data_IF_071823725532
#
_entry.id   IF_071823725532
#
_cell.length_a   1.000
_cell.length_b   1.000
_cell.length_c   1.000
_cell.angle_alpha   90.00
_cell.angle_beta   90.00
_cell.angle_gamma   90.00
#
_symmetry.space_group_name_H-M   'P 1'
#
loop_
_entity.id
_entity.type
_entity.pdbx_description
1 polymer ?
#
# COMPACT_ATOMS: atom_id res chain seq x y z
N UNK A 1 -5.51 -6.54 0.81
CA UNK A 1 -5.74 -7.19 -0.18
C UNK A 1 -6.30 -8.22 -0.61
N UNK A 2 -5.52 -9.35 -0.16
CA UNK A 2 -5.91 -11.40 -0.10
C UNK A 2 -7.68 -11.35 0.63
N UNK A 3 -7.89 -10.76 1.66
CA UNK A 3 -8.94 -11.18 2.17
C UNK A 3 -9.83 -10.09 1.62
N UNK A 4 -10.14 -9.23 1.11
CA UNK A 4 -10.55 -7.97 0.59
C UNK A 4 -10.92 -8.89 -0.98
N UNK A 5 -10.21 -8.92 -1.26
CA UNK A 5 -10.38 -9.90 -2.85
C UNK A 5 -11.54 -11.11 -2.56
N UNK A 6 -11.17 -11.67 -1.16
CA UNK A 6 -11.62 -13.21 -0.83
C UNK A 6 -13.18 -12.69 -0.59
N UNK A 7 -13.60 -11.63 0.03
CA UNK A 7 -14.95 -11.22 0.34
C UNK A 7 -15.30 -11.19 -1.21
N UNK A 8 -15.10 -9.79 -1.75
CA UNK A 8 -15.23 -9.49 -3.48
C UNK A 8 -16.23 -10.77 -4.45
N UNK A 9 -14.87 -12.19 -4.29
CA UNK A 9 -15.45 -13.12 -4.81
C UNK A 9 -16.29 -14.05 -4.25
N UNK A 10 -16.58 -14.15 -3.07
CA UNK A 10 -17.44 -15.15 -1.96
C UNK A 10 -18.53 -14.67 -1.16
N UNK A 11 -18.42 -13.29 -1.14
CA UNK A 11 -19.61 -12.54 -0.82
C UNK A 11 -19.76 -13.03 1.11
N UNK A 12 -18.50 -13.77 1.61
CA UNK A 12 -18.29 -14.66 3.00
C UNK A 12 -17.71 -13.37 4.08
N UNK A 13 -18.94 -13.00 5.15
CA UNK A 13 -18.79 -11.93 5.50
C UNK A 13 -17.38 -12.09 6.31
N UNK A 14 -17.05 -13.57 7.14
CA UNK A 14 -15.59 -13.90 7.60
C UNK A 14 -14.24 -12.90 7.36
N UNK A 15 -14.54 -12.85 5.74
CA UNK A 15 -13.31 -12.25 5.12
C UNK A 15 -13.40 -10.65 5.08
N UNK A 16 -14.46 -10.34 4.69
CA UNK A 16 -14.66 -8.88 5.22
C UNK A 16 -14.25 -8.05 6.71
N UNK A 17 -14.91 -9.04 7.61
CA UNK A 17 -14.15 -8.93 8.77
C UNK A 17 -12.72 -9.16 8.89
N UNK A 18 -12.24 -10.12 8.40
CA UNK A 18 -10.56 -10.05 8.41
C UNK A 18 -9.89 -8.76 7.61
N UNK A 19 -10.19 -8.47 6.59
CA UNK A 19 -9.92 -7.47 5.77
C UNK A 19 -10.06 -5.93 6.60
N UNK A 20 -11.15 -6.17 7.32
CA UNK A 20 -11.02 -4.69 8.35
C UNK A 20 -9.90 -4.84 9.60
N UNK A 21 -10.34 -5.68 10.25
CA UNK A 21 -9.54 -6.20 10.91
C UNK A 21 -7.84 -6.05 10.57
N UNK A 22 -7.61 -5.87 9.68
CA UNK A 22 -5.82 -6.45 8.97
C UNK A 22 -5.72 -4.71 8.67
N UNK A 23 -6.71 -4.23 8.27
CA UNK A 23 -6.84 -2.88 7.47
C UNK A 23 -6.20 -1.81 8.98
N UNK A 24 -7.35 -1.96 9.92
CA UNK A 24 -7.40 -1.15 11.18
C UNK A 24 -5.77 -1.35 12.34
N UNK A 25 -5.65 -2.50 11.91
CA UNK A 25 -4.12 -2.90 12.72
C UNK A 25 -3.40 -2.28 12.06
N UNK A 26 -2.94 -2.18 10.48
CA UNK A 26 -2.05 -2.14 9.69
C UNK A 26 -2.16 0.00 9.88
N UNK A 27 -3.22 0.45 9.99
CA UNK A 27 -3.00 2.24 9.89
C UNK A 27 -3.16 2.36 10.79
N UNK A 28 -3.76 1.77 12.54
CA UNK A 28 -3.49 1.95 13.64
C UNK A 28 -1.98 1.85 14.41
N UNK A 29 -1.35 1.13 13.37
CA UNK A 29 0.01 0.58 14.11
C UNK A 29 0.86 1.83 14.60
N UNK A 30 1.37 1.47 15.58
CA UNK A 30 2.32 3.18 16.59
C UNK A 30 3.52 3.21 15.66
N UNK A 31 3.90 2.39 15.27
CA UNK A 31 5.02 2.68 13.78
C UNK A 31 4.62 3.01 12.99
N UNK A 32 3.36 2.92 12.12
CA UNK A 32 3.04 3.22 10.88
C UNK A 32 3.32 5.12 10.62
N UNK A 33 4.40 5.25 9.58
CA UNK A 33 4.35 6.12 9.22
C UNK A 33 3.71 7.53 8.93
N UNK A 34 4.11 8.74 9.34
CA UNK A 34 3.37 9.77 8.70
C UNK A 34 3.26 9.92 7.58
N UNK A 35 4.42 9.30 6.12
CA UNK A 35 4.10 9.48 5.01
C UNK A 35 2.99 8.55 4.68
N UNK A 36 2.81 7.64 5.27
CA UNK A 36 2.03 6.08 5.03
C UNK A 36 2.84 5.23 4.19
N UNK A 37 4.44 5.16 3.99
CA UNK A 37 4.84 4.14 3.64
C UNK A 37 5.71 3.41 4.43
N UNK A 38 5.02 2.15 4.61
CA UNK A 38 5.36 1.20 5.96
C UNK A 38 6.96 0.95 5.93
N UNK A 39 7.62 0.50 7.31
CA UNK A 39 8.68 -0.03 6.89
C UNK A 39 9.09 -0.95 6.22
N UNK A 40 9.62 -1.67 5.85
CA UNK A 40 9.88 -3.57 5.55
C UNK A 40 9.00 -4.30 6.87
N UNK A 41 9.49 -4.03 7.97
CA UNK A 41 8.99 -4.62 8.70
C UNK A 41 8.25 -3.74 10.06
N UNK A 42 7.11 -4.03 10.92
CA UNK A 42 6.57 -2.64 11.59
C UNK A 42 7.39 -2.89 13.01
N UNK A 43 7.95 -3.68 13.44
CA UNK A 43 8.76 -3.89 14.29
C UNK A 43 10.21 -4.10 14.22
N UNK A 44 10.34 -3.49 13.34
CA UNK A 44 12.12 -3.63 12.81
C UNK A 44 13.08 -2.62 14.02
N UNK A 45 13.97 -3.53 14.22
CA UNK A 45 14.42 -3.05 15.84
C UNK A 45 15.35 -1.59 15.46
N UNK A 46 15.93 -0.83 14.05
CA UNK A 46 16.46 0.47 13.96
C UNK A 46 15.44 1.37 13.59
N UNK A 47 14.16 1.18 13.32
CA UNK A 47 12.83 2.45 13.72
C UNK A 47 13.48 3.53 14.49
N UNK A 48 13.49 5.09 13.65
CA UNK A 48 12.92 5.30 12.57
C UNK A 48 13.80 5.02 11.55
N UNK A 49 15.17 4.79 11.58
CA UNK A 49 15.80 4.99 10.10
C UNK A 49 15.62 3.38 9.37
N UNK A 50 14.88 2.19 9.49
CA UNK A 50 14.72 1.14 8.97
C UNK A 50 14.26 1.60 7.79
N UNK A 51 14.52 0.86 6.59
CA UNK A 51 14.35 0.74 5.25
C UNK A 51 12.94 0.68 5.02
N UNK A 52 11.90 1.61 3.95
CA UNK A 52 10.77 1.64 3.42
C UNK A 52 10.63 0.27 2.71
N UNK A 53 9.04 0.18 2.19
CA UNK A 53 8.52 -0.80 1.71
C UNK A 53 7.62 0.23 0.69
N UNK A 54 7.92 0.40 -0.22
CA UNK A 54 6.97 0.64 -1.30
C UNK A 54 6.19 0.02 -2.30
N UNK A 55 6.48 -1.31 -1.93
CA UNK A 55 5.81 -2.49 -2.48
C UNK A 55 4.72 -2.76 -1.58
N UNK A 56 4.80 -2.72 -0.28
CA UNK A 56 3.86 -3.03 0.57
C UNK A 56 2.88 -1.42 0.36
N UNK A 57 3.34 -0.47 0.56
CA UNK A 57 2.55 0.49 0.26
C UNK A 57 1.49 0.45 -0.99
N UNK A 58 1.92 0.19 -2.09
CA UNK A 58 1.52 -0.03 -3.47
C UNK A 58 -0.14 -1.00 -3.24
N UNK A 59 0.53 -2.14 -2.11
CA UNK A 59 -0.57 -2.95 -2.25
C UNK A 59 -1.22 -2.44 -1.01
N UNK A 60 -1.29 -2.08 0.02
CA UNK A 60 -2.02 -1.65 0.74
C UNK A 60 -2.97 -0.10 -0.07
N UNK A 61 -2.84 0.51 -0.57
CA UNK A 61 -3.26 1.42 -1.25
C UNK A 61 -3.96 0.71 -2.33
N UNK A 62 -3.87 -0.31 -3.36
CA UNK A 62 -4.73 -1.03 -3.83
C UNK A 62 -6.05 -1.77 -3.10
N UNK A 63 -5.63 -2.34 -2.06
CA UNK A 63 -6.45 -2.89 -0.93
C UNK A 63 -7.45 -2.05 -0.49
N UNK A 64 -7.16 -0.83 0.55
CA UNK A 64 -7.47 -0.25 1.35
C UNK A 64 -9.20 0.57 0.31
N UNK A 65 -8.47 1.15 -1.11
CA UNK A 65 -9.37 1.87 -1.99
C UNK A 65 -10.73 0.66 -2.39
N UNK A 66 -10.41 -0.42 -2.49
CA UNK A 66 -11.30 -1.75 -2.74
C UNK A 66 -12.16 -2.02 -1.61
N UNK A 67 -11.56 -1.69 -0.67
CA UNK A 67 -12.30 -2.41 0.77
C UNK A 67 -13.36 -1.65 1.38
N UNK A 68 -12.85 0.13 0.59
CA UNK A 68 -13.65 0.84 1.06
C UNK A 68 -15.26 1.13 0.53
N UNK A 69 -15.13 -0.02 -0.79
CA UNK A 69 -16.13 -0.13 -1.36
C UNK A 69 -17.68 -0.97 -0.61
N UNK A 70 -16.65 -1.70 0.57
CA UNK A 70 -17.38 -2.79 1.24
C UNK A 70 -18.05 -2.42 2.80
N UNK A 71 -17.81 -1.09 3.29
CA UNK A 71 -17.46 -0.51 4.43
C UNK A 71 -18.61 0.68 4.77
N UNK A 72 -18.91 1.28 5.64
CA UNK A 72 -19.68 2.38 5.82
C UNK A 72 -19.00 3.43 5.19
N UNK A 73 -19.65 5.00 5.27
CA UNK A 73 -19.04 6.08 5.16
C UNK A 73 -17.97 6.17 6.14
N UNK A 74 -18.13 5.94 7.26
CA UNK A 74 -17.36 6.24 7.84
C UNK A 74 -15.23 5.71 8.23
N UNK A 75 -15.61 4.31 7.70
CA UNK A 75 -14.52 3.64 8.05
C UNK A 75 -13.95 3.79 6.45
N UNK A 76 -14.83 4.17 5.34
CA UNK A 76 -14.15 4.15 3.62
C UNK A 76 -13.69 5.31 3.91
N UNK A 77 -13.77 6.53 4.54
CA UNK A 77 -13.17 8.01 4.51
C UNK A 77 -11.67 7.87 4.85
N UNK A 78 -11.36 7.02 6.24
CA UNK A 78 -10.07 6.80 7.09
C UNK A 78 -9.76 6.21 5.60
N UNK A 79 -10.01 4.69 5.48
CA UNK A 79 -9.04 3.77 4.10
C UNK A 79 -8.50 4.47 3.54
N UNK A 80 -9.40 5.55 2.80
CA UNK A 80 -9.55 6.04 1.46
C UNK A 80 -8.06 7.35 1.88
N UNK A 81 -8.41 7.73 3.05
CA UNK A 81 -7.46 8.81 3.09
C UNK A 81 -5.99 8.42 3.57
N UNK A 82 -5.99 7.69 4.24
CA UNK A 82 -4.37 6.68 4.18
C UNK A 82 -4.58 6.08 2.69
N UNK A 83 -4.93 5.51 1.79
CA UNK A 83 -4.50 5.00 0.12
C UNK A 83 -4.23 6.33 -0.49
N UNK A 84 -4.67 7.49 -0.58
CA UNK A 84 -4.55 8.77 -1.19
C UNK A 84 -3.05 9.21 -0.38
N UNK A 85 -2.76 9.10 0.45
CA UNK A 85 -1.73 9.93 0.86
C UNK A 85 -0.28 8.75 0.42
N UNK A 86 -0.78 7.65 0.63
CA UNK A 86 0.32 6.78 -0.20
C UNK A 86 0.62 6.69 -1.57
N UNK A 87 -0.99 6.87 -2.33
CA UNK A 87 -0.38 7.19 -3.80
C UNK A 87 0.01 8.83 -3.64
N UNK A 88 0.01 10.21 -3.23
CA UNK A 88 0.58 11.00 -3.22
C UNK A 88 2.52 10.89 -2.57
N UNK A 89 2.25 10.14 -2.05
CA UNK A 89 3.69 10.00 -1.03
C UNK A 89 4.47 9.35 -2.40
N UNK A 90 4.18 7.70 -2.90
CA UNK A 90 4.68 7.49 -4.13
C UNK A 90 4.59 7.98 -5.61
N UNK A 91 3.63 8.85 -5.79
CA UNK A 91 3.57 9.65 -6.71
C UNK A 91 4.89 10.91 -6.54
N UNK A 92 5.65 10.86 -5.41
CA UNK A 92 6.87 12.18 -5.10
C UNK A 92 7.77 11.60 -5.81
N UNK A 93 8.76 12.80 -6.04
CA UNK A 93 10.27 12.47 -6.51
C UNK A 93 11.10 11.79 -5.63
N UNK A 94 10.30 11.93 -4.10
CA UNK A 94 11.31 10.95 -3.53
C UNK A 94 11.01 9.42 -3.69
N UNK A 95 9.84 8.82 -4.12
CA UNK A 95 9.53 7.09 -4.38
C UNK A 95 9.74 6.95 -5.81
N UNK A 96 8.87 8.21 -6.88
CA UNK A 96 8.54 7.91 -7.48
C UNK A 96 10.05 7.95 -9.00
N UNK A 97 10.24 7.38 -10.03
CA UNK A 97 11.39 7.76 -10.90
C UNK A 97 11.32 8.80 -11.66
N UNK A 98 12.22 9.19 -12.37
CA UNK A 98 12.27 9.75 -12.96
C UNK A 98 12.41 9.34 -14.39
N UNK A 99 11.75 9.73 -15.68
CA UNK A 99 11.27 9.14 -16.83
C UNK A 99 12.60 8.91 -17.84
N UNK A 100 13.07 7.62 -17.75
CA UNK A 100 14.16 6.79 -18.52
C UNK A 100 15.38 6.56 -17.41
N UNK A 101 14.97 7.00 -16.38
CA UNK A 101 15.76 6.56 -15.14
C UNK A 101 15.40 5.26 -14.42
N UNK A 102 15.83 4.73 -13.15
CA UNK A 102 15.78 3.67 -12.38
C UNK A 102 15.24 1.88 -13.47
N UNK A 103 15.81 2.15 -14.68
CA UNK A 103 15.72 0.90 -15.63
C UNK A 103 14.34 0.86 -15.85
N UNK A 104 13.62 1.81 -16.26
CA UNK A 104 12.11 1.86 -16.60
C UNK A 104 11.28 1.54 -15.13
N UNK A 105 11.68 1.03 -14.06
CA UNK A 105 10.45 0.88 -12.93
C UNK A 105 10.09 2.32 -12.50
N UNK A 106 8.94 1.94 -12.48
CA UNK A 106 8.12 3.03 -11.57
C UNK A 106 8.61 3.92 -10.47
N UNK A 107 8.94 2.80 -9.14
CA UNK A 107 9.06 3.32 -7.62
C UNK A 107 10.47 2.83 -7.88
N UNK A 108 10.70 3.50 -6.45
CA UNK A 108 11.77 3.29 -5.92
C UNK A 108 11.68 2.88 -4.61
N UNK A 109 12.33 2.48 -3.78
CA UNK A 109 12.50 1.68 -2.29
C UNK A 109 11.60 0.90 -1.79
N UNK A 110 12.05 -0.35 -2.62
CA UNK A 110 10.93 -1.81 -2.09
C UNK A 110 11.97 -2.71 -1.21
N UNK A 111 11.72 -3.63 -0.33
CA UNK A 111 12.39 -4.11 0.01
C UNK A 111 11.95 -6.05 -0.19
N UNK A 112 12.80 -6.66 -0.73
CA UNK A 112 11.98 -8.23 -0.61
C UNK A 112 12.31 -9.29 0.49
N UNK A 113 13.48 -9.15 0.52
CA UNK A 113 14.16 -10.17 1.38
C UNK A 113 14.90 -9.55 2.40
N UNK A 114 14.99 -8.49 3.61
CA UNK A 114 15.66 -7.88 4.38
C UNK A 114 16.59 -9.18 5.14
N UNK A 115 16.27 -9.94 5.52
CA UNK A 115 17.17 -11.66 6.40
C UNK A 115 18.09 -12.00 5.51
N UNK A 116 17.90 -12.43 4.19
CA UNK A 116 19.03 -12.68 3.01
C UNK A 116 19.79 -11.52 2.52
N UNK A 117 19.43 -10.36 2.87
CA UNK A 117 19.82 -8.99 1.95
C UNK A 117 19.72 -9.15 0.70
N UNK A 118 18.28 -9.69 0.20
CA UNK A 118 18.05 -10.03 -1.25
C UNK A 118 17.36 -8.64 -1.81
N UNK A 119 17.07 -8.36 -2.90
CA UNK A 119 16.43 -6.63 -3.27
C UNK A 119 16.32 -6.29 -1.86
N UNK A 120 16.86 -5.36 -1.08
CA UNK A 120 16.91 -4.39 -0.86
C UNK A 120 17.17 -3.18 -0.86
N UNK A 121 15.44 -2.08 -0.63
CA UNK A 121 16.15 -0.54 -1.30
C UNK A 121 16.43 -0.51 -2.69
N UNK A 122 15.17 -1.36 -3.55
CA UNK A 122 15.21 -1.38 -4.60
C UNK A 122 14.22 -1.43 -5.85
N UNK A 123 13.88 -0.76 -6.81
CA UNK A 123 12.73 -1.14 -7.50
C UNK A 123 12.15 -2.50 -7.96
N UNK A 124 11.09 -3.11 -7.92
CA UNK A 124 10.40 -4.40 -7.84
C UNK A 124 9.00 -4.52 -8.46
N UNK A 125 9.25 -5.13 -9.52
CA UNK A 125 7.64 -5.09 -10.52
C UNK A 125 6.61 -5.36 -10.11
N UNK A 126 6.15 -5.96 -8.89
CA UNK A 126 5.31 -5.92 -8.44
C UNK A 126 5.00 -4.83 -7.48
N UNK A 127 5.65 -3.83 -7.29
CA UNK A 127 5.59 -2.45 -6.56
C UNK A 127 4.55 -1.84 -7.82
N UNK A 128 5.28 -1.57 -8.56
CA UNK A 128 4.94 -0.46 -10.34
C UNK A 128 3.66 -1.65 -10.45
N UNK A 129 3.60 -2.53 -10.57
CA UNK A 129 1.78 -3.33 -10.38
C UNK A 129 0.87 -2.78 -9.54
N UNK A 130 0.93 -3.21 -8.46
CA UNK A 130 -0.24 -2.71 -7.59
C UNK A 130 -0.15 -1.02 -7.64
N UNK A 131 0.82 -0.34 -7.89
CA UNK A 131 0.77 1.21 -7.98
C UNK A 131 -0.08 1.61 -8.91
N UNK A 132 0.35 1.25 -10.06
CA UNK A 132 -0.80 1.67 -11.15
C UNK A 132 -2.23 0.75 -10.74
N UNK A 133 -2.63 -0.11 -10.42
CA UNK A 133 -4.15 -1.16 -9.86
C UNK A 133 -4.46 -0.13 -9.27
N UNK A 134 -3.83 0.87 -8.30
CA UNK A 134 -3.87 1.31 -7.28
C UNK A 134 -4.81 2.83 -7.43
N UNK A 135 -3.66 3.25 -8.57
CA UNK A 135 -4.26 4.34 -9.05
C UNK A 135 -5.17 4.34 -10.58
N UNK A 136 -5.19 3.49 -10.91
CA UNK A 136 -6.68 3.10 -11.81
C UNK A 136 -7.99 2.71 -10.73
N UNK A 137 -7.88 2.76 -9.72
CA UNK A 137 -8.97 1.94 -8.98
C UNK A 137 -9.29 2.99 -7.67
N UNK A 138 -8.32 3.69 -7.41
CA UNK A 138 -8.47 5.73 -7.38
C UNK A 138 -9.32 6.47 -8.27
N UNK A 139 -8.89 6.53 -9.41
CA UNK A 139 -9.35 7.18 -10.66
C UNK A 139 -10.88 6.78 -10.80
N UNK A 140 -11.11 5.57 -10.58
CA UNK A 140 -12.53 5.02 -11.11
C UNK A 140 -13.55 5.30 -10.15
N UNK A 141 -12.96 4.59 -8.84
CA UNK A 141 -13.81 4.67 -7.52
C UNK A 141 -14.15 5.96 -6.73
N UNK A 142 -13.17 6.91 -6.83
CA UNK A 142 -13.11 8.19 -6.01
C UNK A 142 -13.07 8.74 -6.70
N UNK A 143 -12.36 9.59 -8.26
CA UNK A 143 -12.33 10.44 -8.81
C UNK A 143 -13.77 9.99 -10.04
N UNK A 144 -14.65 9.07 -10.36
CA UNK A 144 -15.58 8.67 -11.09
C UNK A 144 -14.73 8.96 -12.47
N UNK A 145 -13.53 8.66 -12.65
CA UNK A 145 -13.10 9.32 -14.04
C UNK A 145 -12.52 7.55 -14.96
#
# INVERSE_FOLDING_TARGET
YGYTMMYRETGLERYLNQAKAIADFLIHHPNFPEDKIPYWDFDAPDIPNAKRDASAAAIMASALIELGGFVDKKLRNEYLSVAEQQLITLSSPAYRAEIGTNANFLLKHSVGNMPSKSEVDVPLTYADYYYLEALVRYKKFVLGQ
#
